data_IF_141972894234
#
_entry.id   IF_141972894234
#
_cell.length_a   1.000
_cell.length_b   1.000
_cell.length_c   1.000
_cell.angle_alpha   90.00
_cell.angle_beta   90.00
_cell.angle_gamma   90.00
#
_symmetry.space_group_name_H-M   'P 1'
#
loop_
_entity.id
_entity.type
_entity.pdbx_description
1 polymer ?
#
# COMPACT_ATOMS: atom_id res chain seq x y z
N UNK A 1 4.41 13.50 2.46
CA UNK A 1 3.96 13.98 0.88
C UNK A 1 3.92 13.76 -0.30
N UNK A 2 4.25 12.83 -0.48
CA UNK A 2 3.66 11.83 -1.86
C UNK A 2 3.39 11.20 -2.08
N UNK A 3 2.15 10.58 -0.92
CA UNK A 3 1.46 9.85 -1.11
C UNK A 3 0.35 10.88 -1.51
N UNK A 4 -0.21 11.83 -0.92
CA UNK A 4 -0.73 13.05 -1.33
C UNK A 4 -0.89 13.33 -2.92
N UNK A 5 0.54 13.72 -3.16
CA UNK A 5 0.82 14.11 -4.66
C UNK A 5 0.40 13.19 -5.53
N UNK A 6 0.03 12.03 -5.51
CA UNK A 6 -0.12 10.87 -6.20
C UNK A 6 -1.73 10.89 -6.08
N UNK A 7 -2.84 10.95 -5.21
CA UNK A 7 -4.09 11.37 -5.13
C UNK A 7 -4.14 12.50 -5.96
N UNK A 8 -3.65 13.40 -6.17
CA UNK A 8 -3.65 14.86 -6.65
C UNK A 8 -3.50 14.36 -8.20
N UNK A 9 -2.43 14.25 -8.76
CA UNK A 9 -2.35 13.36 -9.80
C UNK A 9 -3.18 12.25 -10.38
N UNK A 10 -3.85 11.46 -9.75
CA UNK A 10 -4.54 10.97 -10.15
C UNK A 10 -5.93 11.52 -10.74
N UNK A 11 -6.48 12.68 -9.60
CA UNK A 11 -7.49 13.31 -10.07
C UNK A 11 -7.28 14.39 -11.14
N UNK A 12 -6.05 15.00 -11.73
CA UNK A 12 -5.67 15.88 -12.53
C UNK A 12 -6.17 14.64 -14.00
N UNK A 13 -4.86 13.85 -13.92
CA UNK A 13 -4.31 12.91 -15.14
C UNK A 13 -5.79 12.11 -15.53
N UNK A 14 -6.37 11.56 -14.66
CA UNK A 14 -7.29 10.47 -14.78
C UNK A 14 -8.95 11.31 -15.42
N UNK A 15 -9.18 12.55 -14.78
CA UNK A 15 -9.90 13.20 -15.20
C UNK A 15 -9.78 13.52 -17.34
N UNK A 16 -8.27 13.59 -17.62
CA UNK A 16 -8.20 13.94 -19.06
C UNK A 16 -8.46 12.79 -19.72
N UNK A 17 -7.73 11.41 -19.28
CA UNK A 17 -7.80 9.95 -19.80
C UNK A 17 -9.43 9.72 -20.10
N UNK A 18 -10.45 10.39 -19.62
CA UNK A 18 -11.86 9.68 -19.29
C UNK A 18 -12.70 10.40 -20.03
N UNK A 19 -12.16 12.07 -20.54
CA UNK A 19 -12.83 12.71 -21.60
C UNK A 19 -12.80 12.35 -23.08
N UNK A 20 -11.34 11.40 -23.45
CA UNK A 20 -11.33 11.10 -24.57
C UNK A 20 -11.73 9.49 -24.98
N UNK A 21 -12.40 8.67 -23.79
CA UNK A 21 -12.96 7.81 -24.77
C UNK A 21 -14.77 7.46 -23.69
N UNK A 22 -15.71 7.88 -24.26
CA UNK A 22 -17.15 7.89 -24.33
C UNK A 22 -17.54 6.22 -23.89
N UNK A 23 -17.13 6.34 -22.50
CA UNK A 23 -17.70 5.63 -21.20
C UNK A 23 -17.61 5.61 -20.05
N UNK A 24 -17.98 6.78 -19.35
CA UNK A 24 -16.96 7.51 -18.51
C UNK A 24 -18.07 7.54 -16.86
N UNK A 25 -19.37 7.21 -16.32
CA UNK A 25 -19.86 6.98 -15.22
C UNK A 25 -19.20 6.22 -14.52
N UNK A 26 -18.49 4.84 -14.50
CA UNK A 26 -17.74 4.22 -13.87
C UNK A 26 -16.51 4.49 -13.49
N UNK A 27 -15.76 5.10 -14.59
CA UNK A 27 -14.13 5.29 -14.48
C UNK A 27 -14.37 6.53 -13.89
N UNK A 28 -14.92 7.66 -13.28
CA UNK A 28 -14.77 8.87 -12.67
C UNK A 28 -14.83 8.65 -11.12
N UNK A 29 -15.81 7.82 -11.13
CA UNK A 29 -16.04 6.93 -9.75
C UNK A 29 -15.11 6.19 -9.15
N UNK A 30 -14.19 4.90 -9.89
CA UNK A 30 -13.20 4.69 -9.94
C UNK A 30 -11.59 5.64 -9.43
N UNK A 31 -11.98 6.58 -10.29
CA UNK A 31 -10.46 7.73 -10.34
C UNK A 31 -11.00 7.89 -9.00
N UNK A 32 -11.96 9.11 -8.35
CA UNK A 32 -12.01 8.96 -6.69
C UNK A 32 -11.79 8.50 -6.08
N UNK A 33 -12.22 7.03 -6.10
CA UNK A 33 -12.46 6.56 -4.67
C UNK A 33 -10.68 5.79 -5.09
N UNK A 34 -9.82 6.03 -6.05
CA UNK A 34 -8.39 5.41 -5.59
C UNK A 34 -7.80 6.57 -5.16
N UNK A 35 -7.95 7.84 -5.53
CA UNK A 35 -7.56 9.00 -5.18
C UNK A 35 -7.76 9.29 -3.49
N UNK A 36 -9.19 9.03 -3.14
CA UNK A 36 -9.51 8.96 -1.79
C UNK A 36 -8.60 7.64 -1.26
N UNK A 37 -8.60 7.27 -1.36
CA UNK A 37 -7.50 6.08 -0.45
C UNK A 37 -5.93 6.38 -0.26
N UNK A 38 -5.43 7.05 -1.15
CA UNK A 38 -3.87 8.02 -1.55
C UNK A 38 -4.09 9.08 0.17
N UNK A 39 -5.50 9.98 -0.21
CA UNK A 39 -5.51 10.85 0.73
C UNK A 39 -5.34 10.03 1.93
N UNK A 40 -6.48 9.31 2.22
CA UNK A 40 -6.66 8.79 3.45
C UNK A 40 -5.32 8.32 4.55
N UNK A 41 -4.71 7.68 3.84
CA UNK A 41 -3.81 7.01 4.01
C UNK A 41 -2.20 8.02 4.03
N UNK A 42 -2.23 9.40 3.68
CA UNK A 42 -1.36 10.32 3.63
C UNK A 42 -1.56 11.14 5.03
N UNK A 43 -3.08 11.25 5.05
CA UNK A 43 -3.59 11.99 6.20
C UNK A 43 -2.94 11.15 7.81
N UNK A 44 -3.29 10.22 7.42
CA UNK A 44 -2.73 8.85 8.78
C UNK A 44 -1.42 8.71 9.04
N UNK A 45 -0.77 8.87 7.74
CA UNK A 45 1.10 9.12 8.30
C UNK A 45 1.45 10.69 8.68
N UNK A 46 0.58 11.48 8.42
CA UNK A 46 0.68 12.61 9.07
C UNK A 46 -0.06 12.47 10.58
N UNK A 47 -0.15 12.10 10.83
CA UNK A 47 -0.64 11.76 12.58
C UNK A 47 -0.08 11.04 13.21
N UNK A 48 1.41 11.42 13.48
CA UNK A 48 2.40 10.29 14.21
C UNK A 48 2.03 8.81 14.88
N UNK A 49 2.80 8.25 14.19
CA UNK A 49 2.41 6.56 14.81
C UNK A 49 2.77 6.49 16.35
N UNK A 50 1.80 6.63 17.23
CA UNK A 50 1.90 6.80 18.65
C UNK A 50 3.20 5.13 19.09
N UNK A 51 4.22 5.47 19.36
CA UNK A 51 5.58 4.76 19.99
C UNK A 51 5.04 4.99 21.36
N UNK A 52 4.93 3.70 22.05
CA UNK A 52 4.44 3.02 23.35
C UNK A 52 6.14 3.25 23.90
N UNK A 53 6.19 4.11 25.00
CA UNK A 53 7.67 4.51 25.77
C UNK A 53 7.34 4.21 27.32
N UNK A 54 8.21 3.04 27.30
CA UNK A 54 8.14 2.13 28.70
C UNK A 54 9.63 2.56 29.67
N UNK A 55 9.71 3.43 30.70
CA UNK A 55 11.31 3.53 31.55
C UNK A 55 10.67 2.61 32.50
N UNK A 56 12.36 2.00 32.88
CA UNK A 56 12.30 0.52 33.65
C UNK A 56 13.80 1.39 34.62
N UNK A 57 13.87 0.80 35.54
CA UNK A 57 15.19 1.21 36.61
C UNK A 57 16.22 1.31 35.90
N UNK A 58 16.60 0.46 34.07
CA UNK A 58 18.00 -0.23 34.09
C UNK A 58 17.65 0.01 32.48
N UNK A 59 16.89 0.20 31.57
CA UNK A 59 16.09 0.40 30.04
C UNK A 59 15.10 1.54 30.00
N UNK A 60 15.11 2.08 28.80
CA UNK A 60 14.47 2.76 27.97
C UNK A 60 13.87 1.83 26.75
N UNK A 61 12.83 1.13 26.96
CA UNK A 61 11.62 0.21 26.23
C UNK A 61 10.41 1.54 25.19
N UNK A 62 11.12 1.29 23.70
CA UNK A 62 10.31 1.74 22.79
C UNK A 62 9.86 0.87 21.99
N UNK A 63 8.57 0.81 21.69
CA UNK A 63 7.37 -0.08 21.27
C UNK A 63 7.07 0.81 19.71
N UNK A 64 6.78 0.40 18.49
CA UNK A 64 6.25 1.12 17.40
C UNK A 64 6.03 0.38 16.62
N UNK A 65 5.29 0.84 15.30
CA UNK A 65 5.19 0.16 14.14
C UNK A 65 6.78 0.27 13.35
N UNK A 66 7.01 -0.66 12.25
CA UNK A 66 8.02 -0.23 11.11
C UNK A 66 7.47 -1.54 10.03
N UNK A 67 7.88 -0.91 8.69
CA UNK A 67 7.88 -1.12 7.92
C UNK A 67 8.00 -2.98 7.67
N UNK A 68 7.74 -3.94 6.99
CA UNK A 68 7.65 -5.09 6.74
C UNK A 68 9.08 -4.98 6.09
N UNK A 69 9.06 -4.36 4.80
CA UNK A 69 10.29 -4.07 3.97
C UNK A 69 9.54 -4.30 2.30
N UNK A 70 10.03 -5.55 1.86
CA UNK A 70 10.28 -5.41 0.42
C UNK A 70 8.53 -6.53 0.55
N UNK A 71 7.51 -5.82 -0.23
CA UNK A 71 5.93 -6.81 -0.65
C UNK A 71 5.70 -7.28 -1.53
N UNK A 72 5.41 -8.17 -1.58
CA UNK A 72 4.81 -8.37 -3.42
C UNK A 72 3.14 -8.62 -3.53
N UNK A 73 2.52 -8.34 -4.15
CA UNK A 73 1.31 -8.28 -3.97
C UNK A 73 0.59 -8.75 -5.39
N UNK A 74 0.51 -10.40 -5.10
CA UNK A 74 0.31 -11.15 -6.02
C UNK A 74 -1.48 -10.92 -6.57
N UNK A 75 -2.05 -10.31 -7.80
CA UNK A 75 -3.40 -10.24 -7.57
C UNK A 75 -4.22 -11.28 -8.40
N UNK A 76 -5.25 -11.91 -7.66
CA UNK A 76 -5.70 -12.73 -8.71
C UNK A 76 -6.19 -12.61 -9.20
N UNK A 77 -7.09 -12.82 -10.78
CA UNK A 77 -7.82 -12.60 -11.95
C UNK A 77 -9.35 -12.09 -11.37
N UNK A 78 -9.81 -11.25 -12.17
CA UNK A 78 -10.78 -10.46 -11.55
C UNK A 78 -10.15 -9.34 -10.24
N UNK A 79 -9.62 -9.15 -9.64
CA UNK A 79 -9.51 -8.32 -8.76
C UNK A 79 -9.36 -7.01 -9.63
N UNK A 80 -10.55 -6.17 -9.01
CA UNK A 80 -11.09 -4.64 -9.48
C UNK A 80 -9.49 -3.70 -8.67
N UNK A 81 -9.19 -2.73 -9.68
CA UNK A 81 -8.44 -1.73 -9.78
C UNK A 81 -8.31 -0.56 -7.96
N UNK A 82 -9.60 -0.34 -7.62
CA UNK A 82 -9.97 0.07 -6.46
C UNK A 82 -9.25 -0.49 -5.41
N UNK A 83 -9.70 -2.06 -5.57
CA UNK A 83 -8.81 -2.84 -4.18
C UNK A 83 -7.22 -3.21 -4.30
N UNK A 84 -6.91 -3.10 -5.54
CA UNK A 84 -5.10 -3.06 -5.91
C UNK A 84 -4.75 -1.86 -4.73
N UNK A 85 -4.97 -0.90 -5.65
CA UNK A 85 -4.57 0.34 -5.62
C UNK A 85 -5.15 0.71 -3.70
N UNK A 86 -5.97 0.36 -2.94
CA UNK A 86 -6.15 0.75 -1.66
C UNK A 86 -4.91 -0.23 -0.93
N UNK A 87 -4.53 -1.47 -1.15
CA UNK A 87 -3.74 -2.53 -0.69
C UNK A 87 -2.52 -1.79 -0.98
N UNK A 88 -1.95 -1.08 -2.26
CA UNK A 88 -0.66 -0.84 -2.86
C UNK A 88 -0.51 0.54 -1.63
N UNK A 89 -1.62 1.28 -1.47
CA UNK A 89 -1.58 2.96 -0.73
C UNK A 89 -1.02 2.57 0.65
N UNK A 90 -1.50 1.46 1.24
CA UNK A 90 -1.43 1.60 2.48
C UNK A 90 -0.11 0.66 2.61
N UNK A 91 0.52 -0.47 1.81
CA UNK A 91 1.71 -0.72 2.02
C UNK A 91 2.87 -0.01 1.79
N UNK A 92 2.77 0.93 0.73
CA UNK A 92 3.70 2.29 0.88
C UNK A 92 3.56 2.92 1.62
N UNK A 93 2.53 3.47 2.03
CA UNK A 93 2.11 4.35 3.57
C UNK A 93 2.93 3.48 4.85
N UNK A 94 2.75 2.45 5.06
CA UNK A 94 4.04 1.55 5.97
C UNK A 94 5.28 1.81 5.43
N UNK A 95 5.47 2.05 4.79
CA UNK A 95 6.78 2.57 4.36
C UNK A 95 7.25 1.74 3.22
N UNK A 96 6.79 0.45 2.97
CA UNK A 96 7.18 -0.68 2.29
C UNK A 96 7.50 -0.47 0.78
N UNK A 97 8.60 -1.30 -0.14
CA UNK A 97 8.07 -1.53 -1.58
C UNK A 97 7.38 -2.18 -1.74
N UNK A 98 6.99 -1.84 -2.99
CA UNK A 98 6.00 -2.63 -3.58
C UNK A 98 5.71 -2.96 -5.50
N UNK A 99 5.69 -4.26 -4.87
CA UNK A 99 6.07 -4.97 -6.26
C UNK A 99 4.15 -5.89 -6.64
N UNK A 100 4.17 -5.41 -7.90
CA UNK A 100 2.44 -5.59 -8.26
C UNK A 100 2.59 -6.74 -8.81
N UNK A 101 2.53 -8.09 -8.71
CA UNK A 101 2.08 -9.56 -9.70
C UNK A 101 0.70 -9.57 -10.03
N UNK A 102 0.66 -8.94 -11.69
CA UNK A 102 -0.90 -9.49 -12.17
C UNK A 102 -0.89 -10.54 -13.32
N UNK A 103 -2.10 -11.15 -13.36
CA UNK A 103 -1.73 -12.41 -13.44
C UNK A 103 -2.55 -12.13 -14.92
N UNK A 104 -3.84 -10.61 -15.15
CA UNK A 104 -4.61 -10.19 -16.45
C UNK A 104 -3.42 -9.29 -16.51
N UNK A 105 -3.58 -8.21 -17.83
CA UNK A 105 -3.35 -6.82 -18.15
C UNK A 105 -4.00 -6.43 -17.61
N UNK A 106 -2.99 -4.95 -17.06
CA UNK A 106 -3.73 -3.94 -16.02
C UNK A 106 -4.76 -3.46 -16.87
N UNK A 107 -5.87 -2.77 -15.98
CA UNK A 107 -6.51 -1.83 -16.24
C UNK A 107 -5.92 -0.57 -16.95
N UNK A 108 -6.18 0.31 -17.64
CA UNK A 108 -6.03 1.84 -17.85
C UNK A 108 -5.75 1.96 -16.99
N UNK A 109 -6.79 2.13 -15.98
CA UNK A 109 -6.27 3.17 -14.49
C UNK A 109 -5.30 2.53 -13.61
N UNK A 110 -4.80 0.97 -13.48
CA UNK A 110 -3.88 0.58 -12.85
C UNK A 110 -2.61 1.47 -13.56
N UNK A 111 -2.61 1.11 -14.95
CA UNK A 111 -1.29 1.41 -15.85
C UNK A 111 -0.67 2.84 -15.64
N UNK A 112 -2.28 3.84 -15.04
CA UNK A 112 -1.79 4.98 -15.24
C UNK A 112 -1.54 5.42 -13.59
N UNK A 113 -2.28 4.79 -13.07
CA UNK A 113 -1.32 5.07 -11.11
C UNK A 113 0.03 4.35 -11.84
N UNK A 114 0.45 2.87 -11.90
CA UNK A 114 1.96 3.19 -12.05
C UNK A 114 2.71 4.44 -12.46
N UNK A 115 2.62 4.54 -13.38
CA UNK A 115 3.54 6.00 -13.77
C UNK A 115 3.24 7.20 -13.06
N UNK A 116 2.33 7.23 -12.36
CA UNK A 116 2.32 8.59 -11.08
C UNK A 116 2.92 7.58 -10.27
N UNK A 117 3.05 6.82 -9.83
CA UNK A 117 3.76 6.68 -8.68
C UNK A 117 5.22 6.57 -8.99
N UNK A 118 5.50 5.71 -10.50
CA UNK A 118 7.20 6.13 -10.52
C UNK A 118 7.76 7.34 -10.48
N UNK A 119 6.66 8.36 -10.67
CA UNK A 119 7.06 9.93 -11.11
C UNK A 119 7.10 10.40 -10.02
N UNK A 120 6.33 9.78 -8.66
CA UNK A 120 6.78 10.91 -7.73
C UNK A 120 7.48 10.28 -6.45
N UNK A 121 7.51 9.12 -6.78
CA UNK A 121 7.99 8.43 -5.79
C UNK A 121 10.08 7.90 -6.11
N UNK A 122 10.83 8.36 -5.20
CA UNK A 122 11.90 7.79 -5.59
C UNK A 122 12.27 6.00 -5.83
N UNK A 123 13.01 5.89 -6.85
CA UNK A 123 13.02 4.69 -7.28
C UNK A 123 13.61 3.43 -6.53
N UNK A 124 13.95 2.59 -6.67
CA UNK A 124 12.28 1.59 -6.84
C UNK A 124 11.67 1.86 -5.54
N UNK A 125 10.17 2.07 -5.61
CA UNK A 125 9.57 1.81 -4.60
C UNK A 125 8.28 1.57 -4.86
N UNK A 126 7.76 1.41 -5.99
CA UNK A 126 6.44 0.61 -6.62
C UNK A 126 7.17 0.18 -8.21
N UNK A 127 7.01 -1.08 -8.28
CA UNK A 127 7.15 -1.87 -9.51
C UNK A 127 5.57 -2.41 -9.86
N UNK A 128 5.30 -2.92 -11.54
CA UNK A 128 4.19 -4.19 -12.35
C UNK A 128 5.13 -4.76 -12.59
N UNK A 129 5.22 -5.95 -12.15
CA UNK A 129 5.47 -7.43 -12.79
C UNK A 129 4.08 -8.07 -13.65
N UNK A 130 4.01 -8.41 -14.56
CA UNK A 130 3.32 -8.78 -15.90
C UNK A 130 3.86 -9.80 -17.32
N UNK A 131 3.12 -10.21 -17.58
CA UNK A 131 3.73 -10.92 -18.80
C UNK A 131 4.39 -10.49 -19.67
N UNK A 132 4.18 -8.93 -19.86
CA UNK A 132 4.38 -7.48 -20.75
C UNK A 132 5.81 -7.63 -20.16
N UNK A 133 5.72 -7.23 -18.57
CA UNK A 133 6.69 -6.41 -18.49
C UNK A 133 8.08 -7.79 -17.36
N UNK A 134 7.75 -8.75 -17.43
CA UNK A 134 8.44 -9.55 -17.50
C UNK A 134 8.29 -10.28 -15.89
N UNK A 135 8.24 -11.30 -15.32
CA UNK A 135 8.09 -11.84 -13.78
C UNK A 135 9.39 -11.87 -12.89
N UNK A 136 10.08 -10.93 -13.20
CA UNK A 136 11.52 -10.28 -12.40
C UNK A 136 10.91 -10.10 -11.23
N UNK A 137 11.63 -10.33 -10.19
CA UNK A 137 11.49 -9.76 -8.71
C UNK A 137 12.89 -8.88 -8.03
N UNK A 138 12.37 -7.85 -7.87
CA UNK A 138 13.57 -6.85 -7.51
C UNK A 138 13.42 -7.07 -6.14
N UNK A 139 12.87 -7.37 -5.13
CA UNK A 139 13.26 -7.36 -3.69
C UNK A 139 13.96 -9.11 -3.40
N UNK A 140 14.87 -8.73 -2.56
CA UNK A 140 15.03 -9.84 -2.04
C UNK A 140 14.38 -9.92 -0.95
N UNK A 141 13.73 -11.48 -0.91
CA UNK A 141 12.97 -12.32 0.01
C UNK A 141 11.78 -11.42 0.57
N UNK A 142 10.78 -10.96 -0.56
CA UNK A 142 9.76 -10.34 -0.34
C UNK A 142 8.31 -11.29 0.39
N UNK A 143 7.77 -10.10 1.66
CA UNK A 143 6.40 -10.54 2.25
C UNK A 143 5.66 -10.77 0.72
N UNK A 144 5.29 -12.12 0.70
CA UNK A 144 4.14 -12.69 -0.68
C UNK A 144 2.93 -11.88 0.23
N UNK A 145 1.55 -11.27 -0.43
CA UNK A 145 0.79 -11.10 0.22
C UNK A 145 -0.36 -11.19 -1.60
N UNK A 146 -1.01 -12.58 -1.23
CA UNK A 146 -1.96 -12.71 -1.80
C UNK A 146 -3.19 -11.93 -1.80
N UNK A 147 -4.22 -11.19 -2.88
CA UNK A 147 -4.99 -10.24 -2.97
C UNK A 147 -6.04 -11.41 -4.47
N UNK A 148 -7.36 -11.60 -3.31
CA UNK A 148 -8.42 -12.09 -4.30
C UNK A 148 -9.34 -10.90 -4.31
N UNK A 149 -10.41 -11.39 -4.62
CA UNK A 149 -11.46 -10.43 -4.70
C UNK A 149 -12.31 -9.95 -3.47
N UNK A 150 -12.13 -10.99 -2.82
CA UNK A 150 -12.54 -10.96 -1.15
C UNK A 150 -11.61 -11.23 -0.39
N UNK A 151 -10.61 -11.52 -0.16
CA UNK A 151 -9.74 -11.97 0.84
C UNK A 151 -8.61 -11.55 0.43
N UNK A 152 -7.28 -11.20 1.48
CA UNK A 152 -5.98 -11.24 1.78
C UNK A 152 -5.54 -11.98 2.66
N UNK A 153 -4.20 -12.73 2.12
CA UNK A 153 -3.09 -13.24 3.05
C UNK A 153 -2.03 -13.04 2.85
N UNK A 154 -1.13 -13.03 3.53
CA UNK A 154 -0.18 -12.99 3.63
C UNK A 154 0.96 -13.92 4.67
N UNK A 155 2.08 -14.16 3.82
CA UNK A 155 2.81 -15.45 4.13
C UNK A 155 3.99 -15.14 5.70
N UNK A 156 3.05 -14.17 6.09
CA UNK A 156 3.89 -13.71 7.32
C UNK A 156 4.04 -15.14 8.76
N UNK A 157 4.66 -14.99 9.37
CA UNK A 157 4.32 -15.93 10.58
C UNK A 157 3.52 -14.83 12.21
N UNK A 158 2.78 -15.18 11.97
CA UNK A 158 1.59 -16.39 12.10
C UNK A 158 0.79 -15.80 10.86
N UNK A 159 0.51 -17.29 9.83
CA UNK A 159 0.28 -16.63 8.56
C UNK A 159 -1.56 -15.97 8.48
N UNK A 160 -1.59 -14.70 8.03
CA UNK A 160 -2.50 -13.99 8.32
C UNK A 160 -4.04 -13.86 7.44
N UNK A 161 -5.40 -14.20 7.26
CA UNK A 161 -6.09 -13.98 6.90
C UNK A 161 -6.87 -12.89 6.63
N UNK A 162 -7.54 -12.06 6.12
CA UNK A 162 -8.12 -11.33 6.34
C UNK A 162 -9.54 -10.95 5.48
N UNK A 163 -10.30 -11.22 5.39
CA UNK A 163 -11.61 -11.17 4.59
C UNK A 163 -11.98 -9.68 4.75
N UNK A 164 -12.02 -9.15 3.55
CA UNK A 164 -12.94 -7.31 3.28
C UNK A 164 -14.28 -7.95 2.93
N UNK A 165 -15.20 -7.73 3.58
CA UNK A 165 -16.69 -7.31 2.95
C UNK A 165 -16.25 -6.13 2.15
N UNK A 166 -17.44 -6.01 1.57
CA UNK A 166 -17.11 -5.17 0.00
C UNK A 166 -17.71 -3.31 0.67
N UNK A 167 -18.15 -3.42 1.68
CA UNK A 167 -18.54 -2.29 2.44
C UNK A 167 -17.43 -2.17 4.38
N UNK A 168 -16.27 -2.94 4.23
CA UNK A 168 -16.15 -2.59 5.82
C UNK A 168 -14.91 -1.75 5.75
N UNK A 169 -15.45 -0.97 6.39
CA UNK A 169 -14.66 0.35 7.19
C UNK A 169 -13.58 -0.01 7.89
N UNK A 170 -12.82 -0.95 7.75
CA UNK A 170 -11.64 -1.55 8.15
C UNK A 170 -10.49 -0.21 7.53
N UNK A 171 -10.72 0.88 8.51
CA UNK A 171 -9.97 2.29 7.93
C UNK A 171 -8.62 1.63 7.60
N UNK A 172 -8.13 3.05 6.76
CA UNK A 172 -6.89 2.67 6.20
C UNK A 172 -5.91 2.45 6.70
N UNK A 173 -5.98 3.04 8.67
CA UNK A 173 -5.40 2.56 9.20
C UNK A 173 -4.79 1.25 10.29
N UNK A 174 -6.17 0.62 10.03
CA UNK A 174 -6.18 -0.97 10.03
C UNK A 174 -5.42 -1.79 9.13
N UNK A 175 -5.53 -1.16 7.83
CA UNK A 175 -4.76 -1.63 6.45
C UNK A 175 -2.97 -1.64 6.67
N UNK A 176 -2.46 -0.07 7.03
CA UNK A 176 -1.02 0.36 7.28
C UNK A 176 -0.68 -0.46 8.33
N UNK A 177 -1.49 -1.17 9.51
CA UNK A 177 -1.06 -1.61 10.39
C UNK A 177 -1.04 -3.04 9.75
N UNK A 178 -1.94 -3.76 8.87
CA UNK A 178 -1.32 -5.29 8.38
C UNK A 178 -0.16 -5.13 7.39
N UNK A 179 -0.04 -3.78 6.68
CA UNK A 179 1.28 -4.02 6.51
C UNK A 179 2.63 -3.63 7.53
N UNK A 180 2.26 -3.43 8.28
CA UNK A 180 3.55 -2.96 9.37
C UNK A 180 3.94 -4.25 10.39
N UNK A 181 4.66 -4.27 10.93
CA UNK A 181 5.19 -5.33 11.54
C UNK A 181 5.82 -4.13 13.34
N UNK A 182 5.42 -5.12 14.94
CA UNK A 182 5.68 -4.31 15.88
C UNK A 182 7.34 -4.79 15.86
N UNK A 183 8.14 -3.27 16.12
CA UNK A 183 8.97 -3.22 16.76
C UNK A 183 10.16 -2.68 18.25
N UNK A 184 10.15 -3.14 19.10
CA UNK A 184 10.71 -3.08 20.28
C UNK A 184 12.57 -2.37 20.15
N UNK A 185 12.69 -1.27 20.32
CA UNK A 185 13.59 -0.99 20.55
C UNK A 185 14.34 -0.89 22.63
N UNK A 186 15.54 -1.23 22.70
CA UNK A 186 15.84 -1.47 24.34
C UNK A 186 16.67 -0.69 23.89
N UNK A 187 17.02 0.56 25.09
CA UNK A 187 18.47 1.45 25.22
C UNK A 187 18.53 1.08 26.55
N UNK A 188 20.06 0.91 27.17
CA UNK A 188 20.38 0.65 28.65
C UNK A 188 20.76 2.36 29.16
N UNK A 189 20.24 2.43 30.22
CA UNK A 189 20.22 3.66 31.18
C UNK A 189 21.39 3.67 31.63
N UNK A 190 22.53 3.86 31.10
CA UNK A 190 23.88 4.31 32.07
C UNK A 190 23.61 5.11 32.83
N UNK A 191 23.78 5.26 34.68
CA UNK A 191 24.20 5.65 35.60
C UNK A 191 24.89 6.13 35.24
N UNK A 192 25.21 7.50 34.70
CA UNK A 192 26.57 8.64 35.50
C UNK A 192 27.03 8.34 37.05
#
# INVERSE_FOLDING_TARGET
MALRQIGEQLLINGGSAVTSTKRSAGSTTEITRVADYFFSVADLCRATHPVMLTITADELVLTGTAPIGSTMIVCAPSCGTPRIARHAAASLAAGNTVELALLEEPSPLLALLALIVENVLPAPRFAIMSERTGWAVAGVNPTVVILTTTDVFMNGEPRTRRREEADADGGSGALIEFYSRRETVRVPVRRS
#
